data_IF_700718377610
#
_entry.id   IF_700718377610
#
_cell.length_a   1.000
_cell.length_b   1.000
_cell.length_c   1.000
_cell.angle_alpha   90.00
_cell.angle_beta   90.00
_cell.angle_gamma   90.00
#
_symmetry.space_group_name_H-M   'P 1'
#
loop_
_entity.id
_entity.type
_entity.pdbx_description
1 polymer ?
#
# COMPACT_ATOMS: atom_id res chain seq x y z
N UNK A 1 63.91 -18.95 52.38
CA UNK A 1 63.14 -20.18 51.73
C UNK A 1 62.13 -18.23 51.74
N UNK A 2 61.74 -17.89 50.52
CA UNK A 2 60.87 -16.33 50.36
C UNK A 2 59.97 -16.85 49.74
N UNK A 3 58.24 -17.50 50.24
CA UNK A 3 56.97 -17.45 49.58
C UNK A 3 56.57 -16.10 48.90
N UNK A 4 56.36 -15.97 47.49
CA UNK A 4 56.21 -15.23 47.11
C UNK A 4 54.37 -15.84 46.71
N UNK A 5 53.73 -14.98 47.76
CA UNK A 5 52.31 -15.02 47.20
C UNK A 5 51.87 -14.36 46.16
N UNK A 6 51.04 -14.81 44.86
CA UNK A 6 50.45 -13.97 43.57
C UNK A 6 49.04 -13.74 44.24
N UNK A 7 48.79 -12.29 44.33
CA UNK A 7 47.34 -11.99 44.51
C UNK A 7 46.81 -11.97 43.35
N UNK A 8 46.09 -12.58 42.38
CA UNK A 8 45.40 -12.78 41.33
C UNK A 8 44.21 -11.52 41.95
N UNK A 9 43.84 -10.56 40.76
CA UNK A 9 43.18 -9.50 40.60
C UNK A 9 42.40 -9.62 39.40
N UNK A 10 41.26 -10.27 39.55
CA UNK A 10 39.92 -10.03 38.81
C UNK A 10 39.46 -9.23 38.30
N UNK A 11 39.94 -8.39 37.23
CA UNK A 11 38.63 -7.01 36.97
C UNK A 11 37.71 -7.70 36.22
N UNK A 12 36.61 -7.71 37.01
CA UNK A 12 35.27 -7.69 36.08
C UNK A 12 34.99 -6.94 36.02
N UNK A 13 35.02 -6.55 34.28
CA UNK A 13 34.68 -6.05 33.11
C UNK A 13 33.21 -5.65 33.29
N UNK A 14 32.30 -5.01 34.15
CA UNK A 14 30.79 -5.22 34.01
C UNK A 14 30.46 -3.85 32.93
N UNK A 15 30.45 -4.84 31.26
CA UNK A 15 29.72 -4.32 30.52
C UNK A 15 28.50 -3.78 30.61
N UNK A 16 28.68 -2.13 30.89
CA UNK A 16 26.99 -1.56 31.22
C UNK A 16 26.54 -1.62 29.73
N UNK A 17 25.21 -2.44 29.37
CA UNK A 17 24.82 -2.03 28.33
C UNK A 17 23.66 -0.84 28.61
N UNK A 18 24.60 0.30 27.38
CA UNK A 18 23.56 1.53 27.66
C UNK A 18 22.57 1.00 26.84
N UNK A 19 21.20 1.88 27.37
CA UNK A 19 19.96 1.49 26.34
C UNK A 19 20.36 2.54 25.57
N UNK A 20 20.23 1.43 23.91
CA UNK A 20 19.96 1.91 22.61
C UNK A 20 19.22 3.43 22.87
N UNK A 21 19.68 4.69 21.63
CA UNK A 21 18.97 5.72 22.39
C UNK A 21 17.87 5.71 21.18
N UNK A 22 16.45 5.86 21.85
CA UNK A 22 15.25 5.92 20.88
C UNK A 22 15.40 5.63 19.39
N UNK A 23 15.96 6.87 19.01
CA UNK A 23 16.04 6.89 17.34
C UNK A 23 17.17 5.61 16.82
N UNK A 24 17.99 5.28 17.41
CA UNK A 24 18.57 3.69 17.18
C UNK A 24 17.50 3.05 17.70
N UNK A 25 16.71 2.49 17.96
CA UNK A 25 15.93 1.40 18.04
C UNK A 25 14.78 1.58 16.78
N UNK A 26 14.20 2.90 16.90
CA UNK A 26 13.41 3.48 15.63
C UNK A 26 13.77 3.08 14.73
N UNK A 27 15.20 3.13 14.10
CA UNK A 27 15.94 2.68 13.03
C UNK A 27 15.85 1.15 12.66
N UNK A 28 15.87 0.68 13.25
CA UNK A 28 15.72 -0.82 14.04
C UNK A 28 14.01 -1.26 13.33
N UNK A 29 13.68 -1.00 14.12
CA UNK A 29 12.14 -1.41 13.80
C UNK A 29 11.39 -1.05 12.51
N UNK A 30 11.86 -0.08 11.98
CA UNK A 30 11.52 0.37 10.39
C UNK A 30 12.64 -0.61 9.34
N UNK A 31 13.54 -0.58 9.75
CA UNK A 31 13.88 -1.94 8.87
C UNK A 31 13.64 -3.38 9.28
N UNK A 32 13.44 -3.91 9.82
CA UNK A 32 12.44 -4.87 10.55
C UNK A 32 11.18 -5.27 9.60
N UNK A 33 10.14 -3.79 10.05
CA UNK A 33 9.00 -3.92 9.30
C UNK A 33 9.41 -3.64 7.37
N UNK A 34 10.20 -2.90 6.78
CA UNK A 34 10.58 -2.94 5.46
C UNK A 34 11.29 -4.00 5.48
N UNK A 35 11.93 -4.94 5.91
CA UNK A 35 12.61 -6.51 5.23
C UNK A 35 11.20 -7.40 5.25
N UNK A 36 10.10 -7.53 6.52
CA UNK A 36 9.23 -8.05 6.01
C UNK A 36 8.04 -7.69 4.97
N UNK A 37 8.40 -6.65 4.72
CA UNK A 37 7.36 -6.20 3.40
C UNK A 37 8.00 -6.91 1.81
N UNK A 38 9.38 -6.46 2.08
CA UNK A 38 10.08 -7.15 0.79
C UNK A 38 10.09 -8.29 0.61
N UNK A 39 10.13 -9.47 1.86
CA UNK A 39 9.57 -10.89 2.29
C UNK A 39 8.56 -11.58 1.70
N UNK A 40 7.57 -10.21 1.80
CA UNK A 40 6.07 -10.68 1.77
C UNK A 40 5.99 -11.13 0.33
N UNK A 41 6.53 -8.93 -0.93
CA UNK A 41 6.18 -9.53 -1.64
C UNK A 41 6.88 -10.36 -2.50
N UNK A 42 8.43 -10.98 -2.08
CA UNK A 42 9.08 -12.42 -2.64
C UNK A 42 8.51 -13.42 -2.11
N UNK A 43 7.00 -13.85 -1.73
CA UNK A 43 6.15 -14.71 -1.22
C UNK A 43 4.90 -15.54 -2.28
N UNK A 44 4.12 -14.04 -3.20
CA UNK A 44 3.71 -13.54 -4.30
C UNK A 44 3.98 -14.51 -5.55
N UNK A 45 3.36 -15.19 -6.42
CA UNK A 45 3.78 -16.26 -7.48
C UNK A 45 3.94 -15.17 -8.40
N UNK A 46 4.33 -15.10 -9.75
CA UNK A 46 4.24 -13.90 -10.67
C UNK A 46 3.27 -14.37 -11.60
N UNK A 47 2.74 -13.40 -11.82
CA UNK A 47 1.59 -13.08 -12.77
C UNK A 47 0.34 -13.69 -12.33
N UNK A 48 -0.61 -14.57 -12.68
CA UNK A 48 -1.75 -15.06 -12.19
C UNK A 48 -3.15 -14.42 -12.29
N UNK A 49 -3.27 -13.20 -13.63
CA UNK A 49 -4.08 -12.81 -13.90
C UNK A 49 -4.78 -10.87 -13.10
N UNK A 50 -4.91 -9.71 -14.16
CA UNK A 50 -5.35 -9.00 -13.20
C UNK A 50 -6.71 -9.15 -13.59
N UNK A 51 -7.37 -8.75 -12.60
CA UNK A 51 -9.03 -8.56 -12.87
C UNK A 51 -9.70 -8.22 -11.59
N UNK A 52 -11.06 -7.06 -12.69
CA UNK A 52 -11.07 -6.18 -11.72
C UNK A 52 -12.60 -6.65 -11.93
N UNK A 53 -13.64 -7.47 -12.17
CA UNK A 53 -14.85 -7.90 -12.38
C UNK A 53 -15.35 -8.65 -11.41
N UNK A 54 -16.11 -8.82 -10.73
CA UNK A 54 -16.90 -8.81 -9.39
C UNK A 54 -17.16 -10.88 -9.36
N UNK A 55 -17.44 -10.91 -10.78
CA UNK A 55 -17.86 -12.46 -10.81
C UNK A 55 -17.51 -13.08 -11.80
N UNK A 56 -17.09 -14.72 -11.89
CA UNK A 56 -16.45 -15.36 -12.44
C UNK A 56 -16.83 -14.90 -14.12
N UNK A 57 -15.70 -15.56 -15.10
CA UNK A 57 -15.61 -15.34 -16.31
C UNK A 57 -15.33 -16.80 -16.36
N UNK A 58 -15.75 -17.18 -17.62
CA UNK A 58 -14.51 -18.40 -18.76
C UNK A 58 -13.15 -18.39 -18.42
N UNK A 59 -12.50 -16.71 -18.74
CA UNK A 59 -11.30 -16.86 -18.22
C UNK A 59 -10.40 -16.39 -16.63
N UNK A 60 -11.47 -16.05 -16.10
CA UNK A 60 -11.00 -16.07 -14.25
C UNK A 60 -12.50 -16.55 -13.77
N UNK A 61 -12.25 -18.24 -13.18
CA UNK A 61 -13.19 -18.78 -13.23
C UNK A 61 -13.27 -18.06 -11.66
N UNK A 62 -12.96 -17.34 -11.36
CA UNK A 62 -13.58 -16.54 -9.30
C UNK A 62 -12.95 -15.20 -9.67
N UNK A 63 -13.75 -14.30 -9.00
CA UNK A 63 -13.53 -12.96 -8.65
C UNK A 63 -11.88 -12.56 -8.07
N UNK A 64 -11.15 -11.69 -8.00
CA UNK A 64 -10.17 -11.35 -7.72
C UNK A 64 -10.91 -11.39 -5.65
N UNK A 65 -11.44 -10.80 -5.39
CA UNK A 65 -12.30 -10.79 -4.02
C UNK A 65 -12.36 -11.94 -3.20
N UNK A 66 -12.95 -13.12 -4.38
CA UNK A 66 -12.93 -14.53 -3.81
C UNK A 66 -11.41 -14.83 -3.88
N UNK A 67 -11.07 -15.18 -4.25
CA UNK A 67 -9.21 -15.09 -4.86
C UNK A 67 -8.86 -15.60 -3.51
N UNK A 68 -9.23 -13.98 -2.78
CA UNK A 68 -8.44 -13.16 -1.72
C UNK A 68 -9.29 -13.77 -0.74
N UNK A 69 -10.46 -13.89 -0.53
CA UNK A 69 -10.97 -14.77 0.62
C UNK A 69 -10.59 -15.75 1.12
N UNK A 70 -9.95 -17.13 -0.40
CA UNK A 70 -9.77 -18.08 -0.12
C UNK A 70 -8.10 -18.14 0.68
N UNK A 71 -7.48 -17.23 0.14
CA UNK A 71 -6.11 -17.03 0.59
C UNK A 71 -6.15 -16.65 2.03
N UNK A 72 -6.70 -15.36 2.66
CA UNK A 72 -6.98 -15.37 3.99
C UNK A 72 -7.71 -16.75 4.93
N UNK A 73 -7.12 -17.17 5.70
CA UNK A 73 -8.29 -18.23 6.88
C UNK A 73 -7.74 -17.99 7.51
N UNK A 74 -8.42 -17.95 8.54
CA UNK A 74 -8.73 -17.58 9.73
C UNK A 74 -9.77 -18.60 11.24
N UNK A 75 -8.78 -19.52 11.84
CA UNK A 75 -9.51 -20.39 12.35
C UNK A 75 -9.89 -20.35 13.64
N UNK A 76 -10.70 -21.01 14.48
CA UNK A 76 -11.08 -20.46 15.59
C UNK A 76 -10.27 -20.62 17.02
N UNK A 77 -9.60 -21.60 16.64
CA UNK A 77 -8.15 -22.40 17.20
C UNK A 77 -7.33 -21.44 17.49
N UNK A 78 -7.08 -20.86 16.40
CA UNK A 78 -5.44 -19.85 16.72
C UNK A 78 -6.32 -18.02 16.38
N UNK A 79 -5.15 -17.26 16.83
CA UNK A 79 -5.18 -15.77 17.28
C UNK A 79 -4.77 -15.55 15.90
N UNK A 80 -3.91 -16.08 14.95
CA UNK A 80 -3.53 -15.42 13.91
C UNK A 80 -3.87 -15.93 12.88
N UNK A 81 -4.24 -15.29 11.54
CA UNK A 81 -4.76 -16.08 10.02
C UNK A 81 -3.47 -16.68 9.71
N UNK A 82 -3.74 -17.59 8.82
CA UNK A 82 -3.16 -18.11 7.88
C UNK A 82 -3.30 -17.47 6.54
N UNK A 83 -2.69 -16.41 5.95
CA UNK A 83 -2.81 -16.23 4.55
C UNK A 83 -1.87 -16.86 3.20
N UNK A 84 -2.44 -17.14 2.39
CA UNK A 84 -1.85 -18.51 0.98
C UNK A 84 -1.32 -17.14 -0.28
N UNK A 85 -0.34 -16.25 -0.38
CA UNK A 85 -0.42 -15.72 -1.51
C UNK A 85 -1.03 -16.27 -3.07
N UNK A 86 -0.14 -17.69 -3.06
CA UNK A 86 -0.78 -18.46 -3.87
C UNK A 86 -2.41 -18.48 -4.23
N UNK A 87 -3.02 -18.50 -3.32
CA UNK A 87 -4.22 -18.17 -3.50
C UNK A 87 -5.26 -17.18 -3.86
N UNK A 88 -4.41 -16.01 -3.81
CA UNK A 88 -4.63 -15.09 -3.94
C UNK A 88 -4.78 -14.53 -5.12
N UNK A 89 -4.99 -15.28 -6.32
CA UNK A 89 -5.51 -14.81 -7.83
C UNK A 89 -6.21 -15.33 -8.17
N UNK A 90 -6.60 -14.72 -9.05
CA UNK A 90 -6.78 -13.28 -9.70
C UNK A 90 -6.31 -12.22 -8.88
N UNK A 91 -5.79 -10.71 -8.81
CA UNK A 91 -5.72 -10.04 -8.05
C UNK A 91 -6.20 -8.51 -9.08
N UNK A 92 -6.03 -7.63 -8.25
CA UNK A 92 -5.70 -5.94 -8.60
C UNK A 92 -4.87 -5.15 -8.08
N UNK A 93 -4.44 -3.95 -8.28
CA UNK A 93 -3.51 -3.18 -7.81
C UNK A 93 -3.50 -3.12 -6.09
N UNK A 94 -4.69 -2.54 -5.39
CA UNK A 94 -5.35 -2.74 -4.06
C UNK A 94 -5.24 -3.59 -3.52
N UNK A 95 -5.49 -4.53 -4.03
CA UNK A 95 -5.99 -5.81 -3.37
C UNK A 95 -4.36 -7.13 -2.95
N UNK A 96 -3.65 -6.36 -3.94
CA UNK A 96 -2.20 -7.06 -4.06
C UNK A 96 -1.51 -6.20 -3.10
N UNK A 97 -1.65 -4.93 -3.01
CA UNK A 97 -1.09 -3.90 -2.13
C UNK A 97 -1.64 -4.31 -0.47
N UNK A 98 -2.58 -5.02 -0.09
CA UNK A 98 -3.09 -5.11 1.08
C UNK A 98 -2.57 -6.42 1.01
N UNK A 99 -2.96 -7.42 0.30
CA UNK A 99 -2.39 -8.75 0.86
C UNK A 99 -0.57 -8.73 1.00
N UNK A 100 -0.03 -8.01 0.46
CA UNK A 100 1.25 -7.77 0.63
C UNK A 100 1.38 -7.12 1.62
N UNK A 101 0.99 -6.02 2.28
CA UNK A 101 0.88 -5.59 3.97
C UNK A 101 -0.14 -6.72 4.65
N UNK A 102 -0.82 -7.64 4.83
CA UNK A 102 -1.36 -8.63 5.58
C UNK A 102 -0.05 -9.47 5.68
N UNK A 103 0.88 -10.07 4.50
CA UNK A 103 1.35 -10.95 4.61
C UNK A 103 2.97 -10.48 5.29
N UNK A 104 3.50 -9.32 5.26
CA UNK A 104 4.47 -8.41 5.86
C UNK A 104 4.20 -8.44 7.19
N UNK A 105 2.79 -8.10 8.04
CA UNK A 105 2.36 -7.85 9.17
C UNK A 105 2.57 -9.33 9.96
N UNK A 106 1.86 -10.37 9.18
CA UNK A 106 2.11 -11.78 9.36
C UNK A 106 3.67 -12.37 9.67
N UNK A 107 4.72 -11.92 8.81
CA UNK A 107 6.09 -12.05 9.02
C UNK A 107 6.91 -11.21 10.01
N UNK A 108 6.53 -10.10 9.82
CA UNK A 108 6.98 -9.23 11.23
C UNK A 108 6.13 -9.80 12.76
N UNK A 109 4.89 -9.97 13.22
CA UNK A 109 4.37 -10.28 14.19
C UNK A 109 4.51 -11.73 14.88
N UNK A 110 5.60 -12.48 14.85
CA UNK A 110 6.38 -13.45 15.14
C UNK A 110 6.08 -13.24 16.72
N UNK A 111 5.55 -12.16 17.58
CA UNK A 111 5.51 -12.59 18.90
C UNK A 111 3.83 -12.26 19.52
N UNK A 112 2.86 -12.33 18.41
CA UNK A 112 1.70 -12.17 18.36
C UNK A 112 1.08 -10.57 19.14
N UNK A 113 1.61 -9.87 18.65
CA UNK A 113 1.41 -8.41 19.07
C UNK A 113 -0.13 -7.91 18.76
N UNK A 114 -0.34 -8.68 17.74
CA UNK A 114 -1.72 -8.23 17.09
C UNK A 114 -2.62 -9.05 17.67
N UNK A 115 -3.51 -8.51 18.45
CA UNK A 115 -4.87 -9.11 18.58
C UNK A 115 -5.73 -10.12 17.40
N UNK A 116 -6.60 -10.80 18.14
CA UNK A 116 -7.61 -12.22 17.09
C UNK A 116 -8.53 -10.94 16.59
N UNK A 117 -8.75 -10.14 17.61
CA UNK A 117 -9.75 -8.87 17.22
C UNK A 117 -9.42 -7.89 16.01
N UNK A 118 -7.90 -7.99 16.28
CA UNK A 118 -7.62 -6.84 14.99
C UNK A 118 -7.35 -7.40 14.10
N UNK A 119 -7.15 -8.62 13.49
CA UNK A 119 -6.88 -9.57 12.74
C UNK A 119 -8.49 -9.98 12.12
N UNK A 120 -9.32 -10.16 12.84
CA UNK A 120 -10.46 -9.78 11.84
C UNK A 120 -10.90 -8.85 11.45
N UNK A 121 -10.42 -7.42 12.22
CA UNK A 121 -10.65 -6.53 11.01
C UNK A 121 -9.80 -5.94 10.44
N UNK A 122 -8.81 -6.16 10.33
CA UNK A 122 -7.74 -6.56 9.32
C UNK A 122 -8.37 -7.26 8.11
N UNK A 123 -8.77 -8.56 8.17
CA UNK A 123 -9.75 -9.19 7.03
C UNK A 123 -10.33 -8.33 6.02
N UNK A 124 -10.27 -8.71 5.00
CA UNK A 124 -11.33 -7.88 3.78
C UNK A 124 -12.49 -8.36 4.16
N UNK A 125 -13.57 -7.72 4.17
CA UNK A 125 -14.69 -7.72 4.56
C UNK A 125 -15.07 -7.69 2.98
N UNK A 126 -14.55 -8.49 1.87
CA UNK A 126 -15.34 -8.89 0.60
C UNK A 126 -16.54 -9.87 1.05
N UNK A 127 -17.62 -9.47 0.83
CA UNK A 127 -19.31 -10.25 0.89
C UNK A 127 -18.37 -11.67 0.10
N UNK A 128 -18.62 -12.70 0.57
CA UNK A 128 -18.18 -13.96 0.30
C UNK A 128 -19.98 -14.14 -0.82
N UNK A 129 -20.49 -13.05 -1.19
CA UNK A 129 -21.11 -13.30 -2.56
C UNK A 129 -20.82 -12.10 -3.36
N UNK A 130 -21.18 -12.86 -4.57
CA UNK A 130 -20.81 -11.74 -5.82
C UNK A 130 -21.86 -11.07 -6.21
N UNK A 131 -22.81 -10.70 -4.72
CA UNK A 131 -23.82 -9.91 -4.76
C UNK A 131 -23.08 -8.45 -4.61
N UNK A 132 -23.40 -7.17 -5.87
CA UNK A 132 -23.55 -6.55 -6.19
C UNK A 132 -24.24 -5.46 -5.88
N UNK A 133 -24.72 -4.61 -5.23
CA UNK A 133 -25.56 -3.47 -4.93
C UNK A 133 -25.96 -2.84 -7.06
N UNK A 134 -26.73 -1.91 -6.85
CA UNK A 134 -27.40 -1.37 -8.40
C UNK A 134 -25.67 -0.57 -9.07
N UNK A 135 -25.05 -0.40 -8.65
CA UNK A 135 -24.18 0.48 -8.76
C UNK A 135 -23.14 -0.45 -8.86
N UNK A 136 -22.97 -1.75 -9.27
CA UNK A 136 -21.87 -2.63 -9.35
C UNK A 136 -20.41 -2.69 -8.11
N UNK A 137 -21.05 -2.54 -7.39
CA UNK A 137 -20.56 -2.26 -5.54
C UNK A 137 -20.54 -3.68 -4.77
N UNK A 138 -19.72 -3.96 -4.14
CA UNK A 138 -20.01 -4.67 -3.13
C UNK A 138 -20.45 -4.04 -1.61
N UNK A 139 -21.79 -3.83 -0.99
CA UNK A 139 -21.89 -3.09 -0.13
C UNK A 139 -20.75 -2.93 1.27
N UNK A 140 -19.80 -3.88 1.23
CA UNK A 140 -18.64 -3.74 1.97
C UNK A 140 -17.12 -3.81 1.83
N UNK A 141 -17.31 -3.31 0.91
CA UNK A 141 -15.87 -2.73 0.15
C UNK A 141 -15.13 -1.69 0.71
N UNK A 142 -15.98 -0.69 1.13
CA UNK A 142 -16.01 0.53 2.09
C UNK A 142 -15.76 0.39 3.68
N UNK A 143 -15.60 -0.95 4.16
CA UNK A 143 -15.68 -1.25 5.49
C UNK A 143 -14.27 -1.67 5.67
N UNK A 144 -14.25 -0.98 7.55
CA UNK A 144 -12.98 -1.82 8.24
C UNK A 144 -11.66 -0.80 7.62
N UNK A 145 -10.55 -1.90 7.97
CA UNK A 145 -9.18 -2.03 7.41
C UNK A 145 -9.23 -1.51 5.71
N UNK A 146 -9.94 -2.47 5.13
CA UNK A 146 -10.06 -2.31 3.72
C UNK A 146 -10.84 -1.84 3.31
N UNK A 147 -11.65 -1.09 3.61
CA UNK A 147 -12.26 0.00 3.27
C UNK A 147 -11.29 1.19 3.12
N UNK A 148 -10.44 1.29 3.84
CA UNK A 148 -9.18 2.46 4.11
C UNK A 148 -8.35 2.42 2.78
N UNK A 149 -7.75 0.87 2.97
CA UNK A 149 -6.57 0.43 2.01
C UNK A 149 -6.84 0.68 0.61
N UNK A 150 -8.30 0.39 0.42
CA UNK A 150 -8.76 -0.09 -1.03
C UNK A 150 -9.37 1.17 -1.57
N UNK A 151 -8.74 2.44 -1.76
CA UNK A 151 -9.43 3.56 -1.95
C UNK A 151 -9.01 3.62 -2.79
N UNK A 152 -9.64 4.20 -4.08
CA UNK A 152 -8.93 4.95 -5.61
C UNK A 152 -8.37 6.20 -5.37
N UNK A 153 -8.26 6.92 -4.20
CA UNK A 153 -8.20 7.96 -3.52
C UNK A 153 -6.71 7.68 -3.13
N UNK A 154 -6.28 8.19 -1.80
CA UNK A 154 -4.89 7.72 -0.89
C UNK A 154 -4.69 6.51 -0.61
N UNK A 155 -5.41 5.45 -0.95
CA UNK A 155 -5.45 4.23 -0.75
C UNK A 155 -4.63 3.80 0.37
N UNK A 156 -3.78 3.03 0.98
CA UNK A 156 -3.22 2.75 1.96
C UNK A 156 -2.93 3.50 3.35
N UNK A 157 -2.56 5.15 2.54
CA UNK A 157 -1.86 6.34 3.29
C UNK A 157 -3.25 6.47 4.19
N UNK A 158 -4.24 6.55 4.28
CA UNK A 158 -5.50 6.53 4.97
C UNK A 158 -5.62 5.46 5.97
N UNK A 159 -5.07 4.35 6.01
CA UNK A 159 -5.41 2.96 7.21
C UNK A 159 -4.32 3.69 8.14
N UNK A 160 -3.13 3.68 7.16
CA UNK A 160 -1.65 4.16 8.47
C UNK A 160 -1.86 5.09 9.19
N UNK A 161 -2.54 5.97 8.47
CA UNK A 161 -2.87 7.81 9.19
C UNK A 161 -3.89 7.61 10.27
N UNK A 162 -4.26 6.33 10.15
CA UNK A 162 -6.02 6.53 11.13
C UNK A 162 -5.39 5.82 12.30
N UNK A 163 -4.86 4.63 11.90
CA UNK A 163 -4.22 3.72 12.96
C UNK A 163 -2.63 4.65 13.55
N UNK A 164 -2.57 5.58 13.15
CA UNK A 164 -0.99 6.18 13.62
C UNK A 164 0.03 4.97 13.56
N UNK A 165 -0.25 4.25 12.63
CA UNK A 165 0.95 2.86 12.13
C UNK A 165 2.45 3.41 11.49
N UNK A 166 2.31 4.91 11.00
CA UNK A 166 3.11 5.23 10.70
C UNK A 166 3.13 6.49 9.94
N UNK A 167 3.80 7.37 8.76
CA UNK A 167 3.41 8.43 8.66
C UNK A 167 3.37 8.35 6.45
N UNK A 168 2.99 9.42 6.27
CA UNK A 168 2.53 9.30 4.76
C UNK A 168 3.08 10.94 4.28
N UNK A 169 3.86 11.11 3.34
CA UNK A 169 4.52 11.90 2.53
C UNK A 169 3.79 12.57 1.05
N UNK A 170 3.93 13.26 -0.06
CA UNK A 170 3.64 13.16 -1.31
C UNK A 170 4.41 14.51 -1.77
N UNK A 171 3.72 14.47 -3.03
CA UNK A 171 4.41 15.49 -3.76
C UNK A 171 3.38 15.34 -5.03
N UNK A 172 3.11 17.06 -5.45
CA UNK A 172 2.20 16.38 -6.61
C UNK A 172 2.95 17.38 -7.47
N UNK A 173 2.88 17.38 -8.70
CA UNK A 173 3.70 17.99 -9.98
C UNK A 173 3.25 18.95 -10.30
N UNK A 174 2.17 19.29 -10.08
CA UNK A 174 1.16 20.47 -10.48
C UNK A 174 0.61 20.59 -12.02
N UNK A 175 -0.70 21.10 -11.98
CA UNK A 175 -1.06 21.30 -13.46
C UNK A 175 -0.83 22.06 -14.60
N UNK A 176 -0.68 21.46 -15.73
CA UNK A 176 0.31 22.17 -16.98
C UNK A 176 -0.68 23.13 -17.41
N UNK A 177 -1.58 23.09 -17.33
CA UNK A 177 -2.99 24.44 -17.83
C UNK A 177 -3.54 25.26 -16.47
N UNK A 178 -3.68 26.19 -16.15
CA UNK A 178 -4.29 27.33 -15.46
C UNK A 178 -5.75 26.54 -14.99
N UNK A 179 -6.22 26.43 -16.18
CA UNK A 179 -7.79 25.62 -15.75
C UNK A 179 -8.30 24.54 -14.99
N UNK A 180 -6.79 23.14 -14.97
CA UNK A 180 -6.84 22.19 -13.84
C UNK A 180 -5.83 22.81 -12.60
N UNK A 181 -5.71 24.03 -12.55
CA UNK A 181 -4.81 24.11 -10.99
C UNK A 181 -6.16 24.40 -10.14
N UNK A 182 -5.60 23.84 -8.90
CA UNK A 182 -5.85 23.67 -7.42
C UNK A 182 -6.21 25.07 -6.93
N UNK A 183 -5.37 26.02 -7.24
CA UNK A 183 -5.11 27.10 -6.87
C UNK A 183 -3.89 27.79 -7.56
N UNK A 184 -4.25 29.55 -7.73
CA UNK A 184 -3.73 30.26 -8.73
C UNK A 184 -1.91 30.37 -8.34
N UNK A 185 -1.50 30.38 -6.61
CA UNK A 185 -0.11 29.98 -6.74
C UNK A 185 0.62 28.63 -6.68
N UNK A 186 -0.58 27.30 -7.54
CA UNK A 186 -0.03 25.84 -7.98
C UNK A 186 1.26 26.48 -9.10
N UNK A 187 2.31 26.02 -8.86
CA UNK A 187 3.37 25.55 -10.06
C UNK A 187 3.19 24.11 -10.57
N UNK A 188 3.43 24.21 -11.77
CA UNK A 188 3.72 22.89 -12.77
C UNK A 188 5.20 22.73 -12.87
N UNK A 189 5.55 21.61 -12.23
CA UNK A 189 7.20 20.96 -12.38
C UNK A 189 7.93 20.82 -13.33
N UNK A 190 8.81 21.38 -14.35
CA UNK A 190 9.05 20.45 -15.47
C UNK A 190 9.51 18.67 -15.04
N UNK A 191 10.05 18.39 -15.96
CA UNK A 191 10.26 17.42 -16.28
C UNK A 191 11.47 16.71 -15.16
N UNK A 192 12.18 17.49 -15.59
CA UNK A 192 13.78 18.00 -14.44
C UNK A 192 13.50 18.05 -12.92
N UNK A 193 12.58 18.97 -13.11
CA UNK A 193 12.46 19.63 -11.64
C UNK A 193 11.47 18.28 -10.78
N UNK A 194 10.91 17.89 -11.68
CA UNK A 194 10.10 17.01 -10.99
C UNK A 194 11.13 15.59 -10.65
N UNK A 195 11.73 15.24 -11.59
CA UNK A 195 12.94 14.25 -11.56
C UNK A 195 13.54 14.38 -10.72
N UNK A 196 14.12 15.16 -9.69
CA UNK A 196 14.76 15.85 -8.65
C UNK A 196 14.48 16.42 -7.81
N UNK A 197 12.78 16.14 -7.62
CA UNK A 197 12.20 16.78 -6.05
C UNK A 197 12.71 15.42 -5.25
N UNK A 198 12.71 16.04 -3.96
CA UNK A 198 12.95 15.40 -2.70
C UNK A 198 11.94 14.25 -2.34
N UNK A 199 11.03 14.36 -2.77
CA UNK A 199 10.36 13.25 -2.50
C UNK A 199 10.48 12.02 -2.91
N UNK A 200 12.05 11.89 -4.31
CA UNK A 200 12.35 10.69 -4.67
C UNK A 200 13.44 10.13 -3.81
N UNK A 201 14.25 10.99 -2.91
CA UNK A 201 15.53 10.95 -1.91
C UNK A 201 14.60 10.30 -0.99
N UNK A 202 13.72 10.80 -0.39
CA UNK A 202 13.38 10.26 0.31
C UNK A 202 12.73 8.74 0.49
N UNK A 203 11.85 8.09 -0.35
CA UNK A 203 11.30 6.89 -0.47
C UNK A 203 12.36 5.93 -0.49
N UNK A 204 11.81 4.92 0.33
CA UNK A 204 13.05 3.85 0.62
C UNK A 204 11.89 2.77 0.29
N UNK A 205 12.68 1.55 0.00
CA UNK A 205 12.05 0.13 -0.35
C UNK A 205 11.66 -0.42 0.50
N UNK A 206 10.36 -1.20 0.55
CA UNK A 206 9.40 -1.44 1.31
C UNK A 206 8.43 0.01 1.51
N UNK A 207 8.56 1.03 1.07
CA UNK A 207 7.27 2.00 1.57
C UNK A 207 6.26 1.60 0.74
N UNK A 208 4.83 1.38 0.91
CA UNK A 208 3.57 1.39 0.33
C UNK A 208 3.61 2.59 -0.50
N UNK A 209 2.79 2.40 -1.96
CA UNK A 209 3.00 3.75 -2.60
C UNK A 209 1.74 3.92 -3.66
N UNK A 210 0.62 5.01 -3.48
CA UNK A 210 -0.15 5.18 -4.88
C UNK A 210 0.42 6.28 -5.70
N UNK A 211 -0.14 5.46 -6.92
CA UNK A 211 0.66 6.77 -8.17
C UNK A 211 -0.52 7.26 -8.53
N UNK A 212 -0.58 8.19 -9.14
CA UNK A 212 -1.88 9.05 -9.83
C UNK A 212 -0.83 9.50 -11.11
N UNK A 213 -1.40 8.88 -12.10
CA UNK A 213 -1.28 9.28 -13.42
C UNK A 213 -0.89 10.35 -14.29
N UNK A 214 -0.03 10.68 -15.19
CA UNK A 214 0.21 11.97 -15.40
C UNK A 214 -1.06 11.53 -16.87
N UNK A 215 -1.84 12.59 -17.04
CA UNK A 215 -2.95 12.08 -18.00
C UNK A 215 -2.62 12.54 -19.85
N UNK A 216 -1.50 13.62 -20.03
CA UNK A 216 -1.38 13.93 -20.76
C UNK A 216 0.04 12.95 -21.52
N UNK A 217 0.30 11.99 -21.24
CA UNK A 217 0.96 10.68 -22.01
C UNK A 217 0.78 9.94 -21.79
N UNK A 218 -0.67 9.24 -21.77
CA UNK A 218 -1.07 8.31 -21.71
C UNK A 218 -1.78 7.39 -22.90
N UNK A 219 -1.61 8.36 -23.69
CA UNK A 219 -2.43 7.75 -24.84
C UNK A 219 -1.53 6.92 -25.70
N UNK A 220 -1.68 5.47 -24.88
CA UNK A 220 -0.73 4.31 -26.04
C UNK A 220 -0.02 3.81 -25.19
N UNK A 221 -0.19 3.70 -23.66
CA UNK A 221 0.53 2.73 -22.51
C UNK A 221 -0.03 1.60 -21.75
N UNK A 222 0.65 0.51 -22.35
CA UNK A 222 -0.16 -0.89 -21.62
C UNK A 222 -0.56 -1.23 -20.45
N UNK A 223 -0.23 -0.39 -19.37
CA UNK A 223 -0.59 -0.30 -18.03
C UNK A 223 -2.17 -0.17 -18.06
N UNK A 224 -2.85 -1.13 -17.69
CA UNK A 224 -4.24 -1.35 -18.09
C UNK A 224 -4.98 -0.11 -16.74
N UNK A 225 -5.94 0.38 -17.07
CA UNK A 225 -6.66 1.29 -16.51
C UNK A 225 -6.39 2.99 -16.51
N UNK A 226 -5.93 3.02 -17.66
CA UNK A 226 -6.79 4.32 -18.25
C UNK A 226 -7.83 4.18 -18.70
N UNK A 227 -9.17 4.52 -18.03
CA UNK A 227 -10.76 4.59 -18.27
C UNK A 227 -10.90 6.06 -18.60
N UNK A 228 -11.22 5.99 -20.02
CA UNK A 228 -11.44 7.21 -21.05
C UNK A 228 -11.53 8.37 -20.04
N UNK A 229 -10.50 8.90 -20.75
CA UNK A 229 -10.67 10.67 -20.71
C UNK A 229 -11.67 11.39 -21.32
N UNK A 230 -12.44 11.63 -20.74
CA UNK A 230 -13.44 12.43 -20.92
C UNK A 230 -13.01 13.92 -21.03
N UNK A 231 -12.90 14.39 -21.84
CA UNK A 231 -12.76 15.65 -22.32
C UNK A 231 -13.24 17.10 -21.40
N UNK A 232 -13.57 16.76 -20.58
CA UNK A 232 -14.27 17.32 -19.71
C UNK A 232 -13.13 17.64 -18.37
N UNK A 233 -12.64 19.01 -18.57
CA UNK A 233 -11.49 19.28 -17.08
C UNK A 233 -11.62 19.07 -15.74
N UNK A 234 -13.35 18.98 -15.31
CA UNK A 234 -13.52 18.85 -14.25
C UNK A 234 -14.12 17.30 -13.61
N UNK A 235 -13.51 16.63 -14.71
CA UNK A 235 -13.58 15.06 -14.49
C UNK A 235 -12.22 14.25 -14.35
N UNK A 236 -11.43 15.41 -13.17
CA UNK A 236 -10.33 14.61 -13.12
C UNK A 236 -10.48 13.43 -11.89
N UNK A 237 -10.63 12.38 -12.68
CA UNK A 237 -10.83 10.84 -11.77
C UNK A 237 -8.90 11.40 -11.56
N UNK A 238 -8.73 10.82 -9.93
CA UNK A 238 -7.54 10.23 -9.82
C UNK A 238 -7.24 8.68 -9.66
N UNK A 239 -7.46 8.34 -11.30
CA UNK A 239 -7.11 7.11 -11.28
C UNK A 239 -5.47 6.83 -11.04
N UNK A 240 -5.09 5.80 -9.66
CA UNK A 240 -3.79 5.47 -9.85
C UNK A 240 -3.63 3.92 -9.45
N UNK A 241 -2.47 3.78 -9.48
CA UNK A 241 -1.99 2.43 -8.97
C UNK A 241 -1.72 2.28 -7.59
N UNK A 242 -1.75 1.04 -6.80
CA UNK A 242 -1.20 0.75 -5.66
C UNK A 242 -0.52 -0.06 -5.65
N UNK A 243 0.99 0.35 -5.31
CA UNK A 243 1.87 -0.65 -5.51
C UNK A 243 3.20 -0.25 -3.94
N UNK A 244 4.22 -1.37 -3.84
CA UNK A 244 5.14 -1.61 -2.79
C UNK A 244 6.13 -0.97 -3.71
N UNK A 245 6.47 0.56 -3.32
CA UNK A 245 8.10 0.64 -3.80
C UNK A 245 9.18 0.16 -3.51
N UNK A 246 10.16 -0.34 -4.53
CA UNK A 246 11.21 -1.20 -4.67
C UNK A 246 12.77 -0.25 -4.90
N UNK A 247 12.56 1.06 -4.66
CA UNK A 247 13.55 1.72 -5.17
C UNK A 247 13.55 2.01 -7.02
N UNK A 248 14.57 1.71 -7.40
CA UNK A 248 15.18 2.82 -8.98
C UNK A 248 15.49 1.57 -9.77
N UNK A 249 15.26 1.10 -11.08
CA UNK A 249 16.23 0.34 -12.18
C UNK A 249 17.27 1.44 -12.28
N UNK A 250 18.15 0.69 -13.14
CA UNK A 250 19.28 1.07 -13.83
C UNK A 250 19.06 2.54 -14.92
N UNK A 251 17.71 3.02 -15.28
CA UNK A 251 17.79 3.96 -15.91
C UNK A 251 17.17 4.99 -14.94
N UNK A 252 17.03 4.91 -13.97
CA UNK A 252 16.30 5.39 -12.97
C UNK A 252 15.07 5.73 -12.67
N UNK A 253 14.26 4.94 -13.23
CA UNK A 253 13.13 4.85 -13.17
C UNK A 253 12.28 4.50 -12.15
N UNK A 254 11.11 4.58 -11.40
CA UNK A 254 10.45 4.00 -10.48
C UNK A 254 10.47 2.85 -10.67
N UNK A 255 11.29 1.84 -9.82
CA UNK A 255 10.72 -0.06 -9.56
C UNK A 255 9.97 0.09 -8.86
N UNK A 256 8.57 -0.79 -9.25
CA UNK A 256 7.65 -1.46 -7.93
C UNK A 256 7.22 -2.67 -8.14
N UNK A 257 6.42 -3.37 -7.13
CA UNK A 257 5.73 -4.59 -7.56
C UNK A 257 4.31 -3.93 -7.08
N UNK A 258 2.93 -4.61 -7.35
CA UNK A 258 1.81 -5.01 -7.35
C UNK A 258 1.53 -6.15 -8.55
N UNK A 259 -0.33 -5.79 -8.75
CA UNK A 259 -0.79 -6.57 -10.09
C UNK A 259 -0.99 -5.34 -11.16
N UNK A 260 -0.08 -5.79 -12.00
CA UNK A 260 0.12 -5.11 -12.95
C UNK A 260 -0.13 -5.60 -14.48
N UNK A 261 -0.58 -4.78 -15.44
CA UNK A 261 -0.82 -5.53 -16.82
C UNK A 261 -1.97 -4.98 -17.67
N UNK A 262 -2.85 -5.25 -18.22
CA UNK A 262 -3.65 -5.03 -19.21
C UNK A 262 -4.91 -5.85 -18.31
N UNK A 263 -6.01 -4.55 -17.69
CA UNK A 263 -7.19 -5.42 -17.47
C UNK A 263 -7.61 -6.45 -17.66
N UNK A 264 -8.60 -7.34 -17.48
CA UNK A 264 -8.97 -8.78 -17.51
C UNK A 264 -8.12 -9.40 -18.33
N UNK A 265 -6.46 -9.52 -18.91
CA UNK A 265 -5.86 -10.58 -19.38
C UNK A 265 -5.40 -11.22 -17.83
N UNK A 266 -5.53 -13.12 -18.08
CA UNK A 266 -5.34 -13.94 -16.75
C UNK A 266 -4.14 -14.22 -17.31
N UNK A 267 -3.43 -14.12 -17.77
CA UNK A 267 -1.85 -15.27 -18.47
C UNK A 267 -0.73 -13.91 -18.42
N UNK A 268 -0.74 -12.64 -18.76
CA UNK A 268 0.61 -12.38 -18.75
C UNK A 268 0.07 -10.65 -17.43
N UNK A 269 -0.90 -10.71 -17.44
CA UNK A 269 -1.19 -9.65 -16.25
C UNK A 269 -0.79 -10.86 -14.86
N UNK A 270 -1.00 -9.72 -13.72
CA UNK A 270 -0.94 -10.07 -12.30
C UNK A 270 0.10 -9.38 -11.43
N UNK A 271 0.50 -10.26 -10.27
CA UNK A 271 1.44 -9.88 -9.88
C UNK A 271 2.93 -10.16 -9.90
N UNK A 272 3.75 -8.67 -10.06
CA UNK A 272 4.90 -8.89 -10.94
C UNK A 272 5.52 -7.26 -10.27
N UNK A 273 6.77 -6.99 -10.98
CA UNK A 273 8.05 -6.03 -10.82
C UNK A 273 7.56 -5.08 -12.18
N UNK A 274 7.61 -3.93 -11.84
CA UNK A 274 7.21 -3.49 -12.84
C UNK A 274 8.01 -2.36 -12.82
N UNK A 275 8.79 -0.90 -13.90
CA UNK A 275 8.78 0.40 -13.48
C UNK A 275 7.92 1.25 -14.61
N UNK A 276 8.52 2.33 -14.09
CA UNK A 276 7.83 3.29 -14.44
C UNK A 276 8.81 4.85 -14.82
N UNK A 277 8.93 5.70 -15.62
CA UNK A 277 9.47 7.09 -15.75
C UNK A 277 8.85 8.15 -14.51
N UNK A 278 9.34 8.47 -13.85
CA UNK A 278 9.04 9.70 -12.51
C UNK A 278 7.57 10.91 -13.49
N UNK A 279 8.53 11.02 -14.77
CA UNK A 279 7.53 11.67 -15.68
C UNK A 279 6.71 11.78 -15.70
N UNK A 280 5.86 10.26 -15.61
CA UNK A 280 4.42 9.80 -15.76
C UNK A 280 3.71 9.79 -14.67
N UNK A 281 4.25 10.22 -13.33
CA UNK A 281 3.76 10.11 -12.38
C UNK A 281 2.94 11.69 -11.87
N UNK A 282 1.96 12.18 -11.77
CA UNK A 282 1.54 12.96 -11.56
C UNK A 282 1.51 13.63 -10.36
N UNK A 283 0.90 12.82 -9.05
CA UNK A 283 1.08 12.74 -7.67
C UNK A 283 1.69 11.23 -7.39
N UNK A 284 2.45 11.57 -6.19
CA UNK A 284 3.02 10.47 -5.58
C UNK A 284 2.29 10.58 -3.73
N UNK A 285 1.76 9.78 -3.46
CA UNK A 285 1.70 9.25 -2.11
C UNK A 285 2.49 8.17 -1.24
N UNK A 286 3.46 8.84 -0.59
CA UNK A 286 4.25 7.47 -0.37
C UNK A 286 3.86 7.44 1.77
N UNK A 287 3.29 5.66 1.64
CA UNK A 287 3.25 5.51 3.36
C UNK A 287 4.44 4.91 3.86
N UNK A 288 5.17 5.16 4.97
CA UNK A 288 5.93 4.65 6.04
C UNK A 288 5.63 4.13 7.28
N UNK A 289 5.59 2.52 7.40
CA UNK A 289 5.25 2.10 8.49
C UNK A 289 6.16 2.31 9.70
N UNK A 290 6.40 2.63 10.69
CA UNK A 290 7.30 2.85 11.76
C UNK A 290 6.91 2.23 13.05
N UNK A 291 5.65 2.29 13.33
CA UNK A 291 4.69 1.50 14.13
C UNK A 291 3.75 0.29 13.91
N UNK A 292 4.44 -1.19 13.11
CA UNK A 292 3.67 -1.97 12.93
C UNK A 292 2.54 -2.43 13.88
N UNK A 293 3.05 -2.68 15.44
CA UNK A 293 2.33 -2.84 16.34
C UNK A 293 0.73 -1.89 16.35
N UNK A 294 0.87 -0.74 15.90
CA UNK A 294 -0.33 0.00 16.23
C UNK A 294 -1.56 -0.41 15.31
N UNK A 295 -1.27 -1.63 14.53
CA UNK A 295 -2.07 -2.28 13.35
C UNK A 295 -3.40 -2.81 14.58
N UNK A 296 -2.45 -3.08 16.05
CA UNK A 296 -3.41 -3.56 16.77
C UNK A 296 -4.23 -2.76 17.41
N UNK A 297 -4.73 -1.45 17.17
CA UNK A 297 -5.74 -0.46 16.96
C UNK A 297 -6.88 -0.80 15.97
N UNK A 298 -6.93 -1.52 15.02
CA UNK A 298 -7.87 -2.30 14.55
C UNK A 298 -9.11 -3.04 15.31
N UNK A 299 -8.67 -3.42 16.42
CA UNK A 299 -9.60 -4.04 17.17
C UNK A 299 -10.35 -3.29 17.78
N UNK A 300 -10.78 -1.83 18.09
CA UNK A 300 -11.79 -1.23 18.83
C UNK A 300 -11.64 0.13 17.46
N UNK A 301 -11.05 0.28 16.80
CA UNK A 301 -10.71 1.86 16.59
C UNK A 301 -12.03 1.42 14.43
N UNK A 302 -11.57 0.38 14.21
CA UNK A 302 -12.27 -0.18 12.34
C UNK A 302 -13.43 -0.45 12.94
N UNK A 303 -14.84 1.01 12.40
CA UNK A 303 -16.01 0.41 12.47
C UNK A 303 -16.22 -0.08 10.75
N UNK A 304 -17.14 -1.12 11.02
CA UNK A 304 -17.88 -1.93 9.79
C UNK A 304 -18.65 -1.40 9.40
N UNK A 305 -19.10 -0.51 9.07
CA UNK A 305 -20.23 0.68 9.02
C UNK A 305 -19.66 2.03 8.24
N UNK A 306 -18.45 1.73 7.90
CA UNK A 306 -17.57 3.08 7.08
C UNK A 306 -17.46 3.05 5.96
N UNK A 307 -18.57 3.36 4.86
CA UNK A 307 -18.26 3.46 3.19
C UNK A 307 -17.21 4.31 3.40
N UNK A 308 -16.15 3.97 2.68
CA UNK A 308 -14.79 4.84 2.14
C UNK A 308 -15.69 5.18 1.08
N UNK A 309 -15.62 6.84 1.22
CA UNK A 309 -16.11 7.86 -0.09
C UNK A 309 -15.49 7.89 -1.01
N UNK A 310 -14.11 7.38 -1.23
CA UNK A 310 -13.36 6.95 -2.35
C UNK A 310 -13.77 6.02 -3.44
N UNK A 311 -14.73 5.10 -2.98
CA UNK A 311 -15.52 3.98 -3.85
C UNK A 311 -16.58 4.80 -4.68
N UNK A 312 -16.77 6.11 -4.38
CA UNK A 312 -17.68 6.82 -5.43
C UNK A 312 -16.88 7.30 -6.80
N UNK A 313 -15.72 7.41 -6.16
CA UNK A 313 -15.01 7.78 -7.60
C UNK A 313 -15.08 6.78 -8.80
N UNK A 314 -14.63 5.69 -8.78
CA UNK A 314 -14.41 4.39 -9.13
C UNK A 314 -15.72 4.62 -10.52
N UNK A 315 -16.79 5.52 -10.28
CA UNK A 315 -18.08 5.50 -10.89
C UNK A 315 -18.16 7.04 -11.34
N UNK A 316 -17.06 7.65 -11.45
CA UNK A 316 -16.90 9.03 -11.85
C UNK A 316 -17.76 10.08 -11.63
N UNK A 317 -17.73 9.99 -10.05
CA UNK A 317 -19.13 10.78 -9.93
C UNK A 317 -17.78 11.69 -8.45
N UNK A 318 -17.39 11.44 -8.03
CA UNK A 318 -16.14 12.26 -6.84
C UNK A 318 -15.08 12.58 -7.58
N UNK A 319 -14.36 13.82 -6.90
CA UNK A 319 -13.53 14.11 -7.37
C UNK A 319 -12.30 14.42 -6.16
N UNK A 320 -11.22 14.03 -5.67
CA UNK A 320 -10.70 14.76 -4.29
C UNK A 320 -9.36 15.44 -4.69
N UNK A 321 -9.44 17.04 -3.98
CA UNK A 321 -8.59 17.92 -4.24
C UNK A 321 -7.25 17.57 -3.16
N UNK A 322 -6.56 18.20 -3.64
CA UNK A 322 -5.08 17.93 -3.10
C UNK A 322 -5.21 17.92 -1.60
N UNK A 323 -6.30 19.75 -1.16
CA UNK A 323 -6.14 19.24 0.49
C UNK A 323 -6.85 18.28 0.72
N UNK A 324 -8.09 17.38 0.23
CA UNK A 324 -8.55 16.75 0.93
C UNK A 324 -7.72 15.40 1.08
N UNK A 325 -7.45 14.84 -0.09
CA UNK A 325 -5.64 13.74 0.21
C UNK A 325 -5.05 13.72 1.47
N UNK A 326 -4.45 15.37 1.43
CA UNK A 326 -3.59 15.81 2.49
C UNK A 326 -3.73 15.30 3.67
N UNK A 327 -5.19 16.18 3.80
CA UNK A 327 -6.42 15.52 5.03
C UNK A 327 -6.27 14.18 5.79
N UNK A 328 -6.78 13.48 4.89
CA UNK A 328 -6.76 12.52 5.02
C UNK A 328 -5.60 11.37 4.84
N UNK A 329 -4.32 11.65 4.35
CA UNK A 329 -3.67 11.01 4.94
C UNK A 329 -2.83 11.38 6.03
N UNK A 330 -3.25 12.42 6.66
CA UNK A 330 -2.79 12.85 7.75
C UNK A 330 -1.56 14.12 7.81
N UNK A 331 -1.33 14.65 6.35
CA UNK A 331 -0.11 15.49 6.53
C UNK A 331 -0.66 16.85 6.47
N UNK A 332 -0.23 17.34 7.05
CA UNK A 332 0.16 19.25 7.56
C UNK A 332 0.46 20.12 6.53
#
# INVERSE_FOLDING_TARGET
MIRIVYTLMIAACAALAMPLSSSAKDGELNRAWQNAVLAAVDSFPQNGGYYTGRKSTPEFKKSAWRAFNEAYNMRLADPRPNFDPKKATPSFCSLATYGAFIQALLIWDTDGKISRMAWFNIKPLVGITDVVNEKGLNQRDGEGCWGRANANGPGFAVLVAELKAGYNFTAFRGAKTEALRESKDEKYLTDEQWCKHSIWAEAEPGDFMKIFWNRNETAGSDSGAIIGVDDNPAAEQEHGHSVVFLGYDDNGDVKYWSSNGPTDDPVNAGYGIASCPRTRIQRVVFTRITNPENFDRAASKMKFNNLNKWLDALNGKRHGTTKELLKECGIK
#
